data_IF_680801451654
#
_entry.id   IF_680801451654
#
_cell.length_a   1.000
_cell.length_b   1.000
_cell.length_c   1.000
_cell.angle_alpha   90.00
_cell.angle_beta   90.00
_cell.angle_gamma   90.00
#
_symmetry.space_group_name_H-M   'P 1'
#
loop_
_entity.id
_entity.type
_entity.pdbx_description
1 polymer ?
#
# COMPACT_ATOMS: atom_id res chain seq x y z
N UNK A 1 -32.74 -15.51 25.09
CA UNK A 1 -33.04 -14.07 24.17
C UNK A 1 -32.03 -14.03 23.01
N UNK A 2 -31.46 -14.85 22.20
CA UNK A 2 -30.25 -14.99 21.16
C UNK A 2 -31.19 -14.97 19.76
N UNK A 3 -30.35 -14.38 18.98
CA UNK A 3 -30.63 -14.05 17.60
C UNK A 3 -31.51 -13.90 16.67
N UNK A 4 -31.16 -12.32 17.05
CA UNK A 4 -31.51 -10.50 16.31
C UNK A 4 -30.62 -9.95 15.64
N UNK A 5 -29.27 -10.00 15.79
CA UNK A 5 -28.37 -9.32 15.30
C UNK A 5 -27.36 -9.58 14.42
N UNK A 6 -28.24 -10.46 13.60
CA UNK A 6 -27.01 -10.74 12.33
C UNK A 6 -27.53 -9.75 11.19
N UNK A 7 -27.00 -8.68 10.96
CA UNK A 7 -26.81 -8.00 10.41
C UNK A 7 -26.79 -8.71 8.49
N UNK A 8 -27.69 -8.79 7.78
CA UNK A 8 -27.62 -9.76 7.03
C UNK A 8 -26.47 -9.04 5.92
N UNK A 9 -25.90 -7.67 5.48
CA UNK A 9 -24.98 -7.88 4.88
C UNK A 9 -24.00 -8.47 4.69
N UNK A 10 -24.01 -9.13 6.40
CA UNK A 10 -22.51 -9.60 6.71
C UNK A 10 -22.28 -11.13 6.06
N UNK A 11 -23.31 -11.95 6.22
CA UNK A 11 -23.32 -13.05 5.63
C UNK A 11 -23.16 -13.39 4.24
N UNK A 12 -23.56 -12.29 3.76
CA UNK A 12 -23.76 -12.17 1.79
C UNK A 12 -21.93 -12.19 1.26
N UNK A 13 -21.61 -11.25 2.03
CA UNK A 13 -19.78 -10.69 1.58
C UNK A 13 -18.98 -11.80 1.67
N UNK A 14 -19.17 -12.87 3.20
CA UNK A 14 -18.31 -12.77 3.47
C UNK A 14 -17.61 -14.56 2.89
N UNK A 15 -18.46 -15.27 2.12
CA UNK A 15 -17.82 -16.03 0.84
C UNK A 15 -16.61 -15.28 0.14
N UNK A 16 -16.70 -13.86 -0.33
CA UNK A 16 -15.94 -13.36 -1.13
C UNK A 16 -14.42 -12.51 -0.17
N UNK A 17 -14.24 -12.60 1.35
CA UNK A 17 -13.56 -11.82 1.84
C UNK A 17 -11.95 -12.51 1.07
N UNK A 18 -12.13 -13.51 0.47
CA UNK A 18 -10.17 -14.05 0.22
C UNK A 18 -10.19 -13.30 -1.60
N UNK A 19 -11.21 -13.42 -2.20
CA UNK A 19 -11.36 -12.48 -3.24
C UNK A 19 -11.04 -11.32 -3.45
N UNK A 20 -11.85 -10.10 -2.09
CA UNK A 20 -11.96 -8.98 -2.10
C UNK A 20 -10.20 -8.88 -1.66
N UNK A 21 -9.85 -9.50 -0.73
CA UNK A 21 -8.59 -9.26 -0.47
C UNK A 21 -7.51 -9.45 -1.73
N UNK A 22 -7.72 -10.48 -2.34
CA UNK A 22 -6.99 -10.21 -3.45
C UNK A 22 -7.10 -8.82 -4.29
N UNK A 23 -7.93 -8.56 -4.93
CA UNK A 23 -7.98 -7.37 -5.61
C UNK A 23 -7.89 -6.56 -4.79
N UNK A 24 -7.83 -5.88 -3.49
CA UNK A 24 -7.26 -4.94 -2.66
C UNK A 24 -5.86 -5.19 -2.71
N UNK A 25 -5.15 -6.48 -2.60
CA UNK A 25 -3.67 -6.36 -2.87
C UNK A 25 -3.30 -6.20 -4.48
N UNK A 26 -3.58 -7.00 -5.24
CA UNK A 26 -3.47 -6.72 -6.63
C UNK A 26 -3.64 -4.78 -6.78
N UNK A 27 -4.53 -4.31 -6.68
CA UNK A 27 -5.40 -2.66 -6.76
C UNK A 27 -4.03 -1.95 -6.02
N UNK A 28 -3.93 -1.88 -4.76
CA UNK A 28 -2.80 -1.48 -4.31
C UNK A 28 -1.50 -1.31 -4.56
N UNK A 29 -1.11 -2.71 -4.85
CA UNK A 29 0.28 -2.96 -5.66
C UNK A 29 0.26 -1.89 -6.87
N UNK A 30 -0.74 -2.14 -7.49
CA UNK A 30 -0.39 -1.56 -8.99
C UNK A 30 -0.47 0.06 -8.78
N UNK A 31 -1.26 0.25 -7.98
CA UNK A 31 -1.35 1.86 -7.69
C UNK A 31 -0.08 2.22 -7.16
N UNK A 32 0.77 1.64 -6.40
CA UNK A 32 1.89 1.91 -5.93
C UNK A 32 2.65 1.82 -6.69
N UNK A 33 2.84 0.64 -7.23
CA UNK A 33 3.41 0.99 -8.47
C UNK A 33 3.76 1.81 -9.51
N UNK A 34 2.23 2.35 -9.56
CA UNK A 34 2.53 3.49 -10.73
C UNK A 34 3.08 4.89 -10.19
N UNK A 35 3.04 4.96 -8.51
CA UNK A 35 3.52 6.10 -8.36
C UNK A 35 5.19 6.51 -8.17
N UNK A 36 5.56 5.12 -8.67
CA UNK A 36 7.27 4.52 -9.01
C UNK A 36 7.49 4.93 -10.18
N UNK A 37 6.46 4.80 -10.85
CA UNK A 37 6.66 4.85 -12.43
C UNK A 37 6.51 6.35 -12.71
N UNK A 38 5.79 7.38 -11.98
CA UNK A 38 5.75 8.57 -11.65
C UNK A 38 7.35 9.25 -11.54
N UNK A 39 7.86 8.57 -10.56
CA UNK A 39 8.98 8.95 -9.76
C UNK A 39 10.36 8.15 -10.66
N UNK A 40 10.51 7.64 -11.15
CA UNK A 40 11.53 6.73 -11.70
C UNK A 40 11.60 7.44 -13.36
N UNK A 41 10.61 7.19 -13.93
CA UNK A 41 10.21 7.62 -15.84
C UNK A 41 9.90 9.00 -15.92
N UNK A 42 8.95 9.61 -14.82
CA UNK A 42 8.18 10.95 -15.13
C UNK A 42 6.93 10.94 -16.07
N UNK A 43 6.58 9.58 -16.14
CA UNK A 43 5.37 9.54 -16.66
C UNK A 43 4.44 10.29 -16.43
N UNK A 44 3.42 10.87 -16.68
CA UNK A 44 2.08 11.09 -15.77
C UNK A 44 2.20 12.08 -14.51
N UNK A 45 3.40 12.91 -14.41
CA UNK A 45 3.25 13.92 -13.59
C UNK A 45 4.58 15.49 -13.76
N UNK A 46 4.28 16.11 -13.28
CA UNK A 46 5.45 17.43 -13.23
C UNK A 46 6.43 17.74 -13.03
N UNK A 47 6.71 16.79 -11.89
CA UNK A 47 7.58 16.61 -11.17
C UNK A 47 8.77 15.17 -10.98
N UNK A 48 9.34 14.95 -11.77
CA UNK A 48 10.65 13.87 -11.53
C UNK A 48 11.58 13.91 -10.97
N UNK A 49 11.77 13.63 -9.75
CA UNK A 49 12.85 13.13 -8.32
C UNK A 49 13.73 13.63 -9.42
N UNK A 50 15.35 14.20 -8.82
CA UNK A 50 16.80 13.34 -9.40
C UNK A 50 16.61 12.33 -9.68
N UNK A 51 17.59 11.77 -10.39
CA UNK A 51 17.56 9.83 -10.61
C UNK A 51 18.90 10.40 -9.02
N UNK A 52 19.19 9.00 -8.38
CA UNK A 52 19.55 9.23 -6.92
C UNK A 52 19.24 9.69 -5.63
N UNK A 53 17.91 10.38 -5.60
CA UNK A 53 17.77 11.58 -4.95
C UNK A 53 17.09 10.18 -4.04
N UNK A 54 16.85 10.99 -2.41
CA UNK A 54 16.18 9.75 -1.80
C UNK A 54 14.51 9.66 -2.32
N UNK A 55 13.69 10.24 -2.69
CA UNK A 55 12.43 10.59 -3.45
C UNK A 55 12.78 9.75 -4.74
N UNK A 56 13.45 9.50 -5.52
CA UNK A 56 13.76 8.69 -6.65
C UNK A 56 14.24 7.37 -6.27
N UNK A 57 14.59 7.05 -5.27
CA UNK A 57 15.11 5.68 -4.81
C UNK A 57 13.83 5.23 -3.95
N UNK A 58 12.84 6.18 -3.53
CA UNK A 58 11.64 5.87 -2.58
C UNK A 58 10.83 5.34 -4.01
N UNK A 59 10.64 5.81 -5.05
CA UNK A 59 10.32 5.50 -6.74
C UNK A 59 10.90 4.20 -6.69
N UNK A 60 11.46 4.06 -6.73
CA UNK A 60 12.28 2.00 -7.01
C UNK A 60 11.54 1.51 -6.33
N UNK A 61 11.88 1.62 -5.05
CA UNK A 61 11.06 1.15 -3.92
C UNK A 61 9.44 0.61 -4.57
N UNK A 62 8.75 1.81 -4.35
CA UNK A 62 7.07 1.82 -5.10
C UNK A 62 7.36 0.94 -5.94
N UNK A 63 8.07 1.25 -7.47
CA UNK A 63 7.39 0.38 -8.74
C UNK A 63 7.64 -1.27 -8.18
N UNK A 64 8.96 -1.58 -7.82
CA UNK A 64 9.42 -2.72 -7.46
C UNK A 64 8.48 -3.72 -6.98
N UNK A 65 8.02 -3.35 -5.30
CA UNK A 65 7.62 -3.85 -4.43
C UNK A 65 6.30 -3.75 -4.49
N UNK A 66 5.64 -2.30 -4.90
CA UNK A 66 3.75 -2.66 -6.05
C UNK A 66 3.64 -3.75 -6.93
N UNK A 67 4.60 -3.73 -7.94
CA UNK A 67 4.40 -4.55 -8.91
C UNK A 67 4.42 -6.34 -7.64
N UNK A 68 5.76 -6.87 -7.39
CA UNK A 68 5.63 -7.74 -6.79
C UNK A 68 4.56 -7.83 -5.41
N UNK A 69 4.09 -7.04 -4.82
CA UNK A 69 2.73 -7.26 -4.61
C UNK A 69 1.54 -7.81 -5.03
N UNK A 70 1.57 -6.85 -6.53
CA UNK A 70 0.49 -7.16 -7.10
C UNK A 70 0.27 -8.49 -7.75
N UNK A 71 1.80 -9.02 -8.21
CA UNK A 71 2.05 -10.27 -8.60
C UNK A 71 1.60 -11.54 -7.34
N UNK A 72 1.87 -11.14 -6.49
CA UNK A 72 1.73 -12.18 -5.42
C UNK A 72 2.82 -12.45 -4.98
N UNK A 73 4.48 -12.31 -5.58
CA UNK A 73 5.75 -12.30 -5.63
C UNK A 73 6.25 -11.94 -4.17
N UNK A 74 6.78 -12.87 -3.46
CA UNK A 74 7.34 -12.34 -2.12
C UNK A 74 6.85 -11.30 -1.35
N UNK A 75 5.37 -11.78 -1.72
CA UNK A 75 4.59 -10.52 -0.77
C UNK A 75 4.63 -10.24 0.80
N UNK A 76 5.22 -10.78 1.82
CA UNK A 76 5.60 -10.78 3.18
C UNK A 76 6.60 -9.34 2.99
N UNK A 77 7.63 -9.69 2.41
CA UNK A 77 9.38 -9.12 2.08
C UNK A 77 8.31 -7.79 1.64
N UNK A 78 7.80 -7.89 0.53
CA UNK A 78 7.53 -6.56 -0.56
C UNK A 78 6.68 -5.68 0.51
N UNK A 79 5.47 -6.19 1.23
CA UNK A 79 4.85 -5.19 1.09
C UNK A 79 5.55 -4.88 2.76
N UNK A 80 6.09 -5.47 3.34
CA UNK A 80 7.41 -5.17 4.67
C UNK A 80 7.82 -4.18 4.34
N UNK A 81 8.84 -3.52 3.63
CA UNK A 81 9.22 -2.80 2.74
C UNK A 81 8.69 -1.79 2.37
N UNK A 82 7.76 -1.76 2.07
CA UNK A 82 6.75 -0.66 1.25
C UNK A 82 5.79 0.15 2.33
N UNK A 83 5.08 -1.33 3.38
CA UNK A 83 5.06 0.06 4.81
C UNK A 83 5.94 0.78 5.45
N UNK A 84 7.14 0.55 5.52
CA UNK A 84 8.39 0.95 5.84
C UNK A 84 8.60 2.52 5.01
N UNK A 85 8.50 2.16 4.39
CA UNK A 85 8.84 3.24 3.31
C UNK A 85 7.80 4.30 3.14
N UNK A 86 6.80 3.92 3.61
CA UNK A 86 5.25 4.69 3.45
C UNK A 86 5.38 5.66 4.73
N UNK A 87 5.95 4.97 6.05
CA UNK A 87 6.00 5.53 7.44
C UNK A 87 7.29 6.19 7.29
N UNK A 88 8.12 6.37 6.61
CA UNK A 88 9.20 7.24 6.06
C UNK A 88 8.52 8.59 5.31
N UNK A 89 8.12 8.20 4.56
CA UNK A 89 7.15 9.33 3.78
C UNK A 89 6.22 10.18 4.41
N UNK A 90 5.75 9.42 5.44
CA UNK A 90 4.86 10.35 6.45
C UNK A 90 5.49 11.13 7.64
N UNK A 91 6.52 10.42 8.37
CA UNK A 91 7.27 11.36 9.11
C UNK A 91 8.28 11.92 8.55
N UNK A 92 8.95 12.20 7.02
CA UNK A 92 9.98 12.94 6.67
C UNK A 92 9.22 14.02 5.84
N UNK A 93 8.04 13.80 4.76
CA UNK A 93 7.47 14.32 3.92
C UNK A 93 6.25 15.55 4.15
N UNK A 94 5.38 14.71 5.17
CA UNK A 94 4.19 15.43 5.15
C UNK A 94 4.17 15.76 7.19
N UNK A 95 4.52 14.83 7.60
CA UNK A 95 4.14 15.61 9.27
C UNK A 95 5.60 16.56 9.48
N UNK A 96 7.18 15.39 9.12
CA UNK A 96 7.59 16.42 8.94
C UNK A 96 8.67 16.62 10.50
N UNK A 97 8.09 16.00 11.17
CA UNK A 97 8.27 16.01 12.70
C UNK A 97 7.66 17.49 13.70
N UNK A 98 6.84 17.62 13.17
CA UNK A 98 6.25 19.23 13.81
C UNK A 98 5.38 19.22 14.90
N UNK A 99 5.06 19.60 15.78
CA UNK A 99 3.83 19.79 16.93
C UNK A 99 2.87 20.41 15.70
N UNK A 100 1.73 20.45 16.30
CA UNK A 100 0.75 21.09 16.11
C UNK A 100 -0.37 20.56 15.13
N UNK A 101 -1.28 21.07 14.22
CA UNK A 101 -2.17 20.61 13.57
C UNK A 101 -1.75 19.75 11.96
N UNK A 102 -0.21 20.13 11.71
CA UNK A 102 0.85 19.23 10.94
C UNK A 102 0.60 17.71 11.35
N UNK A 103 0.72 17.63 12.28
CA UNK A 103 0.45 16.12 12.65
C UNK A 103 -0.38 15.72 12.07
N UNK A 104 -1.66 16.06 12.49
CA UNK A 104 -2.67 15.13 11.02
C UNK A 104 -2.95 14.82 9.90
N UNK A 105 -3.15 14.03 9.37
CA UNK A 105 -2.94 13.63 7.74
C UNK A 105 -3.96 13.92 7.43
N UNK A 106 -4.75 15.09 7.47
CA UNK A 106 -5.88 15.29 6.60
C UNK A 106 -5.53 16.86 6.52
N UNK A 107 -4.48 17.85 6.88
CA UNK A 107 -3.82 19.03 7.01
C UNK A 107 -2.69 18.65 6.16
N UNK A 108 -2.11 18.07 6.16
CA UNK A 108 -0.92 17.81 5.55
C UNK A 108 -0.82 16.63 4.47
N UNK A 109 -1.83 16.66 3.92
CA UNK A 109 -2.16 15.58 2.39
C UNK A 109 -1.28 14.45 2.78
N UNK A 110 -1.29 13.83 3.72
CA UNK A 110 -0.54 12.46 4.11
C UNK A 110 -1.26 11.48 4.31
N UNK A 111 -2.90 11.49 4.46
CA UNK A 111 -3.90 10.40 4.36
C UNK A 111 -3.10 8.92 3.42
N UNK A 112 -2.76 9.04 1.74
CA UNK A 112 -2.08 8.19 1.27
C UNK A 112 -1.03 7.40 2.24
N UNK A 113 0.14 8.26 2.40
CA UNK A 113 1.06 7.61 2.86
C UNK A 113 0.77 6.44 4.52
N UNK A 114 -0.31 7.39 5.02
CA UNK A 114 -1.11 6.15 6.41
C UNK A 114 -1.65 4.82 6.00
N UNK A 115 -2.41 5.22 5.21
CA UNK A 115 -3.55 4.24 4.46
C UNK A 115 -2.39 3.21 3.47
N UNK A 116 -1.41 3.42 2.72
CA UNK A 116 -0.59 2.33 2.34
C UNK A 116 0.52 1.54 3.32
N UNK A 117 0.92 2.81 4.46
CA UNK A 117 1.73 1.82 5.57
C UNK A 117 0.99 0.61 6.09
N UNK A 118 0.04 1.04 6.57
CA UNK A 118 -0.70 -0.09 6.90
C UNK A 118 -1.75 -0.88 6.45
N UNK A 119 -1.87 -0.26 5.39
CA UNK A 119 -2.12 -1.49 4.49
C UNK A 119 -1.43 -2.58 3.78
N UNK A 120 0.20 -2.06 3.47
CA UNK A 120 0.69 -3.18 3.49
C UNK A 120 1.48 -3.75 4.75
N UNK A 121 1.36 -3.03 5.61
CA UNK A 121 1.54 -4.35 6.95
C UNK A 121 0.69 -4.84 7.49
N UNK A 122 -0.61 -4.87 6.62
CA UNK A 122 -1.86 -5.71 6.70
C UNK A 122 -1.54 -7.10 6.30
N UNK A 123 -1.41 -6.38 4.43
CA UNK A 123 -0.61 -7.44 3.69
C UNK A 123 0.81 -8.48 3.85
N UNK A 124 1.27 -7.46 4.63
CA UNK A 124 2.79 -8.46 4.96
C UNK A 124 2.31 -9.24 6.53
N UNK A 125 1.80 -9.42 7.21
CA UNK A 125 1.13 -9.87 8.24
C UNK A 125 0.51 -11.68 7.49
N UNK A 126 -0.61 -11.35 6.08
CA UNK A 126 -1.25 -11.90 5.70
C UNK A 126 -0.80 -12.74 4.64
N UNK A 127 -0.30 -12.28 3.97
CA UNK A 127 0.55 -12.87 2.91
C UNK A 127 -0.06 -12.85 1.47
N UNK A 128 0.80 -13.65 0.73
CA UNK A 128 -0.22 -13.64 -0.82
C UNK A 128 -1.52 -13.96 -0.88
N UNK A 129 -1.98 -14.95 -0.83
CA UNK A 129 -3.68 -14.79 -0.65
C UNK A 129 -3.80 -15.39 -1.86
N UNK A 130 -4.73 -15.37 -2.89
CA UNK A 130 -5.24 -15.76 -3.71
C UNK A 130 -4.68 -15.40 -4.90
N UNK A 131 -4.76 -15.55 -6.02
CA UNK A 131 -3.80 -15.11 -7.41
C UNK A 131 -2.64 -14.76 -7.33
N UNK A 132 -2.31 -15.45 -6.33
CA UNK A 132 -0.35 -15.37 -6.28
C UNK A 132 0.56 -16.09 -7.43
N UNK A 133 1.01 -15.62 -8.46
CA UNK A 133 2.22 -16.46 -9.23
C UNK A 133 3.34 -16.93 -8.41
N UNK A 134 3.31 -16.82 -7.58
CA UNK A 134 4.57 -17.54 -6.48
C UNK A 134 3.78 -19.12 -6.24
N UNK A 135 2.48 -19.44 -6.07
CA UNK A 135 1.57 -20.53 -5.48
C UNK A 135 2.55 -21.39 -6.36
N UNK A 136 2.34 -22.40 -6.34
CA UNK A 136 2.48 -24.35 -6.63
C UNK A 136 1.62 -24.66 -6.11
N UNK A 137 0.54 -25.13 -6.61
CA UNK A 137 -0.76 -25.61 -6.45
C UNK A 137 -0.83 -26.26 -5.86
#
# INVERSE_FOLDING_TARGET
MDRAVSTLPSRALAPFAEHAYALLRIVSGALFAFHGVQKVFGVLTDHQPAVGSQLWIGGVIELVCGALIALGLYTRAAAFLASGTMAVAYFQFHWKLQLGENFFPGVNKGEPAVVYCFLFLFVACKGAGRWSLGRRG
#
